data_IF_330777550933
#
_entry.id   IF_330777550933
#
_cell.length_a   1.000
_cell.length_b   1.000
_cell.length_c   1.000
_cell.angle_alpha   90.00
_cell.angle_beta   90.00
_cell.angle_gamma   90.00
#
_symmetry.space_group_name_H-M   'P 1'
#
loop_
_entity.id
_entity.type
_entity.pdbx_description
1 polymer ?
#
# COMPACT_ATOMS: atom_id res chain seq x y z
N UNK A 1 -7.14 -3.46 23.14
CA UNK A 1 -6.76 -3.87 21.79
C UNK A 1 -6.76 -2.57 20.49
N UNK A 2 -8.70 -2.97 20.29
CA UNK A 2 -9.38 -2.35 19.66
C UNK A 2 -9.31 -0.81 20.09
N UNK A 3 -9.67 -0.35 21.19
CA UNK A 3 -9.53 1.12 21.46
C UNK A 3 -7.88 1.74 20.87
N UNK A 4 -7.05 1.18 21.25
CA UNK A 4 -5.85 1.84 20.88
C UNK A 4 -5.04 1.43 19.27
N UNK A 5 -5.91 0.01 18.41
CA UNK A 5 -5.80 -0.10 17.63
C UNK A 5 -6.27 1.50 16.82
N UNK A 6 -7.90 1.79 16.68
CA UNK A 6 -8.46 2.68 16.58
C UNK A 6 -8.19 4.33 16.84
N UNK A 7 -7.40 4.43 17.95
CA UNK A 7 -7.09 5.71 17.91
C UNK A 7 -5.31 6.27 16.99
N UNK A 8 -4.62 4.86 17.04
CA UNK A 8 -3.77 5.20 16.34
C UNK A 8 -3.66 4.92 14.54
N UNK A 9 -4.84 4.64 14.28
CA UNK A 9 -5.37 4.70 12.87
C UNK A 9 -6.20 6.46 12.26
N UNK A 10 -7.13 6.37 13.91
CA UNK A 10 -7.77 7.78 13.42
C UNK A 10 -6.85 8.93 13.39
N UNK A 11 -5.79 8.77 14.11
CA UNK A 11 -4.31 9.56 14.49
C UNK A 11 -3.42 9.47 12.97
N UNK A 12 -2.94 8.67 12.70
CA UNK A 12 -2.61 8.75 11.08
C UNK A 12 -3.51 8.70 9.62
N UNK A 13 -4.88 8.45 10.33
CA UNK A 13 -5.58 9.20 8.98
C UNK A 13 -5.65 10.75 9.09
N UNK A 14 -5.58 11.54 9.81
CA UNK A 14 -5.72 12.88 9.93
C UNK A 14 -4.17 13.34 9.70
N UNK A 15 -3.26 12.67 10.10
CA UNK A 15 -2.05 12.81 9.72
C UNK A 15 -1.54 12.51 8.02
N UNK A 16 -2.31 11.55 7.83
CA UNK A 16 -2.04 11.78 6.00
C UNK A 16 -2.89 12.68 5.15
N UNK A 17 -3.78 13.05 5.63
CA UNK A 17 -4.35 14.26 5.04
C UNK A 17 -3.50 15.58 5.12
N UNK A 18 -2.44 15.91 5.95
CA UNK A 18 -1.19 16.68 5.81
C UNK A 18 0.07 16.88 4.75
N UNK A 19 0.03 15.29 4.47
CA UNK A 19 1.02 14.81 3.84
C UNK A 19 0.87 15.81 2.48
N UNK A 20 -0.38 15.64 1.78
CA UNK A 20 -0.24 15.98 0.75
C UNK A 20 -0.09 17.47 0.44
N UNK A 21 -0.57 18.49 1.17
CA UNK A 21 -0.06 19.80 1.59
C UNK A 21 1.60 20.28 1.14
N UNK A 22 2.01 19.20 2.71
CA UNK A 22 3.45 19.14 2.68
C UNK A 22 4.28 18.90 1.53
N UNK A 23 4.03 17.66 0.43
CA UNK A 23 4.66 16.84 -0.54
C UNK A 23 4.19 18.29 -1.47
N UNK A 24 3.32 18.64 -1.74
CA UNK A 24 3.06 19.24 -3.32
C UNK A 24 3.10 21.04 -2.99
N UNK A 25 3.25 21.53 -3.94
CA UNK A 25 3.21 22.73 -4.28
C UNK A 25 1.98 23.80 -4.47
N UNK A 26 1.91 25.21 -4.54
CA UNK A 26 1.21 26.02 -4.72
C UNK A 26 -0.13 25.57 -6.15
N UNK A 27 0.47 24.64 -6.63
CA UNK A 27 -0.61 24.21 -8.03
C UNK A 27 -0.88 22.81 -7.82
N UNK A 28 -0.79 21.99 -6.98
CA UNK A 28 -0.68 20.47 -6.90
C UNK A 28 0.21 19.67 -7.04
N UNK A 29 1.29 20.28 -8.06
CA UNK A 29 2.40 19.32 -8.56
C UNK A 29 3.25 19.23 -7.40
N UNK A 30 4.09 18.08 -7.37
CA UNK A 30 4.89 17.45 -6.38
C UNK A 30 6.08 18.30 -6.50
N UNK A 31 6.52 18.53 -5.18
CA UNK A 31 7.78 19.57 -5.36
C UNK A 31 8.94 18.93 -5.52
N UNK A 32 9.76 17.89 -5.25
CA UNK A 32 10.81 17.32 -5.63
C UNK A 32 10.63 17.25 -7.50
N UNK A 33 11.46 18.08 -7.79
CA UNK A 33 11.94 17.62 -9.44
C UNK A 33 13.29 16.99 -9.83
N UNK A 34 13.61 16.67 -8.94
CA UNK A 34 15.01 16.07 -9.02
C UNK A 34 15.93 16.09 -8.15
N UNK A 35 17.09 15.28 -8.62
CA UNK A 35 18.41 15.56 -8.06
C UNK A 35 19.23 16.03 -7.96
N UNK A 36 20.27 16.80 -6.87
CA UNK A 36 21.06 17.96 -6.87
C UNK A 36 22.80 17.41 -7.17
N UNK A 37 23.80 17.50 -7.64
CA UNK A 37 24.84 17.32 -7.22
C UNK A 37 25.74 18.43 -6.77
N UNK A 38 26.76 18.30 -6.21
CA UNK A 38 27.95 19.37 -5.53
C UNK A 38 28.12 20.68 -6.43
N UNK A 39 27.87 20.29 -7.72
CA UNK A 39 28.57 20.81 -8.56
C UNK A 39 27.26 22.19 -9.15
N UNK A 40 26.08 22.04 -8.47
CA UNK A 40 24.85 22.61 -8.60
C UNK A 40 24.22 22.15 -10.02
N UNK A 41 24.50 20.95 -10.10
CA UNK A 41 23.41 20.20 -11.73
C UNK A 41 22.21 19.73 -11.21
N UNK A 42 21.29 19.81 -11.77
CA UNK A 42 20.14 19.49 -11.57
C UNK A 42 19.70 18.18 -12.60
N UNK A 43 19.25 17.25 -12.29
CA UNK A 43 18.72 15.85 -12.95
C UNK A 43 17.72 15.85 -12.62
N UNK A 44 17.09 15.31 -13.51
CA UNK A 44 15.67 15.21 -13.58
C UNK A 44 14.97 13.72 -13.04
N UNK A 45 13.88 13.31 -12.82
CA UNK A 45 13.78 12.02 -12.46
C UNK A 45 12.67 11.65 -13.35
N UNK A 46 12.75 10.14 -13.42
CA UNK A 46 11.61 9.49 -14.76
C UNK A 46 10.28 9.27 -13.87
N UNK A 47 8.91 8.93 -14.60
CA UNK A 47 7.74 8.91 -13.95
C UNK A 47 8.06 6.95 -13.51
N UNK A 48 9.29 6.24 -13.23
CA UNK A 48 8.93 4.82 -12.88
C UNK A 48 8.63 5.02 -11.38
N UNK A 49 7.71 3.80 -11.33
CA UNK A 49 7.08 3.74 -9.52
C UNK A 49 8.30 3.33 -8.47
N UNK A 50 9.24 3.02 -8.90
CA UNK A 50 9.87 2.75 -7.66
C UNK A 50 10.90 3.45 -7.42
N UNK A 51 11.37 4.50 -8.62
CA UNK A 51 12.19 6.01 -8.28
C UNK A 51 10.82 6.66 -7.51
N UNK A 52 9.55 6.97 -7.93
CA UNK A 52 8.82 7.79 -7.17
C UNK A 52 8.30 7.88 -5.74
N UNK A 53 8.40 6.13 -5.56
CA UNK A 53 8.00 5.48 -4.32
C UNK A 53 9.20 5.70 -3.65
N UNK A 54 10.41 5.17 -4.00
CA UNK A 54 11.24 5.78 -3.00
C UNK A 54 12.00 7.12 -2.40
N UNK A 55 11.85 8.05 -3.27
CA UNK A 55 11.86 9.55 -2.95
C UNK A 55 10.37 10.09 -2.17
N UNK A 56 9.49 9.68 -2.42
CA UNK A 56 8.10 9.72 -1.39
C UNK A 56 8.63 9.27 -0.14
N UNK A 57 8.99 8.26 -0.29
CA UNK A 57 9.51 7.67 1.09
C UNK A 57 10.65 8.60 2.05
N UNK A 58 11.66 8.69 1.16
CA UNK A 58 12.48 9.42 1.71
C UNK A 58 11.48 11.02 1.84
N UNK A 59 11.64 11.86 1.25
CA UNK A 59 10.84 12.97 1.65
C UNK A 59 9.62 12.90 2.61
N UNK A 60 9.19 12.28 2.74
CA UNK A 60 8.41 11.80 3.84
C UNK A 60 8.82 10.81 5.33
N UNK A 61 10.18 10.23 5.69
CA UNK A 61 10.83 10.11 7.06
C UNK A 61 10.87 11.16 7.99
N UNK A 62 11.03 12.55 7.73
CA UNK A 62 10.89 13.77 8.74
C UNK A 62 9.37 13.68 9.24
N UNK A 63 8.95 13.97 8.71
CA UNK A 63 7.23 13.68 9.04
C UNK A 63 6.56 12.74 9.46
N UNK A 64 7.03 11.04 9.32
CA UNK A 64 6.62 10.35 9.97
C UNK A 64 7.58 10.59 11.62
N UNK A 65 8.55 10.99 11.31
CA UNK A 65 9.38 10.76 12.76
C UNK A 65 8.71 12.18 13.65
N UNK A 66 8.03 12.98 12.95
CA UNK A 66 7.39 14.37 14.01
C UNK A 66 5.95 13.66 14.53
N UNK A 67 5.36 12.61 13.73
CA UNK A 67 3.95 11.76 14.03
C UNK A 67 4.22 11.17 15.26
N UNK A 68 5.65 10.27 15.34
CA UNK A 68 5.96 9.08 16.50
C UNK A 68 6.40 9.75 17.30
N UNK A 69 6.52 10.85 17.31
CA UNK A 69 7.17 11.50 19.03
C UNK A 69 6.00 12.05 19.39
N UNK A 70 5.19 12.91 18.80
CA UNK A 70 4.16 13.37 19.31
C UNK A 70 3.29 12.69 19.55
N UNK A 71 3.02 11.24 19.36
CA UNK A 71 1.67 10.25 19.49
C UNK A 71 2.81 9.59 20.66
N UNK A 72 3.93 9.49 21.09
CA UNK A 72 4.46 8.43 21.95
C UNK A 72 4.55 7.47 21.17
N UNK A 73 5.36 7.15 20.27
CA UNK A 73 6.16 5.54 19.16
C UNK A 73 6.99 5.97 19.17
N UNK A 74 8.47 4.95 19.44
CA UNK A 74 9.66 4.97 17.98
C UNK A 74 9.26 4.67 17.04
N UNK A 75 10.00 4.83 15.77
CA UNK A 75 10.17 4.06 14.81
C UNK A 75 11.25 3.28 14.64
N UNK A 76 10.85 1.84 13.93
CA UNK A 76 12.07 1.22 14.04
C UNK A 76 11.93 1.11 12.65
N UNK A 77 12.64 1.28 12.04
CA UNK A 77 13.16 1.56 10.40
C UNK A 77 13.23 -0.03 10.05
N UNK A 78 13.10 -1.24 8.67
CA UNK A 78 13.50 -2.25 8.46
C UNK A 78 14.70 -2.22 8.06
N UNK A 79 15.60 -3.38 8.85
CA UNK A 79 16.88 -3.41 9.05
C UNK A 79 17.76 -4.19 7.21
N UNK A 80 16.84 -4.70 6.51
CA UNK A 80 17.16 -5.44 5.63
C UNK A 80 15.98 -5.01 4.39
N UNK A 81 17.11 -4.62 3.26
CA UNK A 81 16.28 -4.78 1.86
C UNK A 81 14.93 -5.68 1.87
N UNK A 82 13.82 -5.67 1.16
CA UNK A 82 12.58 -6.24 1.50
C UNK A 82 12.15 -7.13 2.71
N UNK A 83 12.19 -6.23 3.36
CA UNK A 83 11.87 -6.53 5.10
C UNK A 83 10.37 -5.73 5.53
N UNK A 84 9.50 -6.34 5.77
CA UNK A 84 8.13 -5.59 5.87
C UNK A 84 8.24 -5.44 7.42
N UNK A 85 7.68 -3.95 7.98
CA UNK A 85 7.03 -2.87 7.25
C UNK A 85 8.16 -2.29 6.71
N UNK A 86 7.95 -1.34 6.19
CA UNK A 86 8.86 0.31 5.97
C UNK A 86 9.23 0.68 7.04
N UNK A 87 7.76 1.13 7.87
CA UNK A 87 7.95 0.95 9.16
C UNK A 87 7.26 0.95 10.77
N UNK A 88 8.21 0.56 11.45
CA UNK A 88 7.11 -0.14 12.70
C UNK A 88 7.49 0.84 13.81
N UNK A 89 6.33 1.24 14.32
CA UNK A 89 5.81 2.15 15.22
C UNK A 89 5.40 1.33 16.30
N UNK A 90 6.45 1.61 17.26
CA UNK A 90 6.48 0.85 18.70
C UNK A 90 6.25 1.69 20.01
N UNK A 91 5.18 1.27 20.63
CA UNK A 91 4.87 2.26 21.66
C UNK A 91 5.71 2.36 22.77
N UNK A 92 6.15 3.64 23.13
CA UNK A 92 7.41 4.29 24.14
C UNK A 92 6.94 3.74 25.82
N UNK A 93 5.89 3.50 25.93
CA UNK A 93 5.65 3.15 27.32
C UNK A 93 4.82 1.38 27.76
N UNK A 94 4.65 0.93 25.71
CA UNK A 94 4.31 -0.20 26.23
C UNK A 94 4.53 -1.05 24.90
N UNK A 95 6.23 -1.39 24.49
CA UNK A 95 6.61 -2.24 23.37
C UNK A 95 5.74 -3.39 22.84
N UNK A 96 5.00 -4.22 23.40
CA UNK A 96 4.50 -5.05 23.24
C UNK A 96 3.02 -4.35 21.90
N UNK A 97 3.09 -3.26 22.12
CA UNK A 97 1.83 -2.27 21.34
C UNK A 97 2.64 -2.28 20.03
N UNK A 98 2.69 -2.59 18.62
CA UNK A 98 3.38 -2.01 17.61
C UNK A 98 1.76 -2.28 16.62
N UNK A 99 2.43 -1.30 15.41
CA UNK A 99 1.97 -1.09 14.44
C UNK A 99 2.97 -1.09 12.95
N UNK A 100 2.35 -1.55 12.35
CA UNK A 100 3.24 -1.94 10.85
C UNK A 100 2.71 -0.71 9.81
N UNK A 101 3.26 -0.02 9.97
CA UNK A 101 2.69 1.11 8.78
C UNK A 101 3.85 0.86 7.42
N UNK A 102 3.10 0.62 6.09
CA UNK A 102 3.74 0.41 4.96
C UNK A 102 3.55 0.89 4.05
N UNK A 103 4.65 2.05 3.69
CA UNK A 103 4.07 3.00 2.18
C UNK A 103 3.67 2.22 1.09
N UNK A 104 3.15 2.55 0.49
CA UNK A 104 2.83 1.99 -0.79
C UNK A 104 2.08 2.80 -1.78
N UNK A 105 2.95 3.70 -2.94
CA UNK A 105 2.38 4.03 -3.91
C UNK A 105 1.75 3.81 -5.07
N UNK A 106 0.78 3.87 -5.70
CA UNK A 106 0.00 3.80 -7.40
C UNK A 106 -0.41 5.01 -7.69
N UNK A 107 -0.61 4.59 -9.51
CA UNK A 107 -0.91 6.02 -10.10
C UNK A 107 -2.16 5.24 -10.57
N UNK A 108 -3.19 6.72 -10.94
CA UNK A 108 -4.40 7.00 -11.63
C UNK A 108 -4.33 6.22 -13.13
N UNK A 109 -5.36 5.86 -13.35
CA UNK A 109 -5.37 5.35 -14.89
C UNK A 109 -6.44 5.98 -16.01
N UNK A 110 -5.78 6.70 -16.84
CA UNK A 110 -6.25 8.18 -17.81
C UNK A 110 -7.46 7.15 -18.67
N UNK A 111 -7.68 5.96 -18.50
CA UNK A 111 -8.06 5.34 -19.37
C UNK A 111 -9.98 4.83 -18.95
N UNK A 112 -9.38 5.03 -17.16
CA UNK A 112 -10.68 4.05 -16.30
C UNK A 112 -10.86 5.03 -15.52
N UNK A 113 -12.03 6.07 -15.39
CA UNK A 113 -12.42 7.17 -14.74
C UNK A 113 -12.74 6.72 -13.25
N UNK A 114 -12.09 6.96 -12.29
CA UNK A 114 -11.67 6.97 -10.89
C UNK A 114 -11.40 5.43 -10.35
N UNK A 115 -10.38 4.96 -11.32
CA UNK A 115 -9.77 3.44 -10.40
C UNK A 115 -8.12 4.18 -11.17
N UNK A 116 -7.15 3.16 -10.27
CA UNK A 116 -6.07 2.98 -10.31
C UNK A 116 -5.50 1.64 -10.27
N UNK A 117 -3.86 2.29 -10.59
CA UNK A 117 -3.28 0.73 -11.12
C UNK A 117 -3.79 -0.68 -10.04
N UNK A 118 -3.89 -0.07 -8.84
CA UNK A 118 -3.87 -0.87 -7.58
C UNK A 118 -2.61 -1.19 -6.81
N UNK A 119 -2.36 -1.56 -5.46
CA UNK A 119 -1.40 -1.43 -4.83
C UNK A 119 -1.04 -3.09 -4.33
N UNK A 120 0.34 -3.45 -4.37
CA UNK A 120 0.93 -4.56 -4.34
C UNK A 120 1.10 -4.27 -2.55
N UNK A 121 0.25 -4.81 -1.75
CA UNK A 121 -0.19 -5.20 0.28
C UNK A 121 0.79 -6.00 0.71
N UNK A 122 2.15 -6.21 -0.04
CA UNK A 122 2.88 -7.15 0.38
C UNK A 122 2.80 -8.20 0.36
N UNK A 123 3.95 -9.57 0.66
CA UNK A 123 3.67 -11.09 0.57
C UNK A 123 2.47 -11.66 1.01
N UNK A 124 1.75 -12.88 0.87
CA UNK A 124 1.28 -13.73 1.62
C UNK A 124 2.54 -14.96 1.92
N UNK A 125 3.92 -14.66 1.70
CA UNK A 125 4.54 -15.79 1.74
C UNK A 125 4.95 -16.08 3.31
N UNK A 126 6.25 -16.48 3.22
CA UNK A 126 6.78 -16.99 4.68
C UNK A 126 6.09 -16.58 5.96
N UNK A 127 6.24 -14.96 5.96
CA UNK A 127 6.12 -14.00 7.45
C UNK A 127 4.46 -14.31 7.51
N UNK A 128 4.01 -14.15 6.71
CA UNK A 128 2.74 -13.96 6.68
C UNK A 128 1.84 -15.41 7.02
N UNK A 129 2.34 -16.48 6.25
CA UNK A 129 1.83 -18.25 6.64
C UNK A 129 2.14 -18.26 8.08
N UNK A 130 3.33 -18.19 8.37
CA UNK A 130 4.22 -18.23 9.74
C UNK A 130 4.47 -16.99 10.83
N UNK A 131 3.21 -16.64 11.29
CA UNK A 131 2.69 -15.65 11.87
C UNK A 131 4.13 -15.27 12.70
N UNK A 132 4.84 -16.29 13.45
CA UNK A 132 6.23 -16.19 14.45
C UNK A 132 7.48 -16.25 13.49
N UNK A 133 7.13 -16.11 12.12
CA UNK A 133 8.14 -15.69 11.18
C UNK A 133 8.97 -14.79 11.66
N UNK A 134 10.53 -14.59 11.75
CA UNK A 134 11.08 -13.79 11.49
C UNK A 134 11.61 -13.19 10.02
N UNK A 135 11.26 -14.22 9.01
CA UNK A 135 11.81 -13.94 7.60
C UNK A 135 11.35 -13.14 7.04
N UNK A 136 12.09 -11.74 6.24
CA UNK A 136 11.79 -11.06 5.50
C UNK A 136 10.64 -9.84 6.27
N UNK A 137 11.17 -9.85 7.68
CA UNK A 137 9.94 -8.82 8.45
C UNK A 137 10.80 -8.40 9.57
N UNK A 138 10.63 -7.41 10.04
CA UNK A 138 11.19 -6.49 11.39
C UNK A 138 10.67 -7.21 12.57
N UNK A 139 9.75 -7.08 12.99
CA UNK A 139 9.25 -8.04 13.75
C UNK A 139 8.17 -9.04 13.51
N UNK A 140 8.13 -10.27 13.66
CA UNK A 140 7.28 -11.35 13.87
C UNK A 140 5.68 -10.88 13.55
N UNK A 141 4.71 -11.62 12.66
CA UNK A 141 4.08 -10.79 11.83
C UNK A 141 2.72 -10.55 12.87
N UNK A 142 2.88 -12.04 14.03
CA UNK A 142 1.78 -11.98 15.34
C UNK A 142 1.85 -10.98 16.59
N UNK A 143 3.11 -10.24 16.02
CA UNK A 143 3.72 -9.16 17.54
C UNK A 143 2.88 -8.10 16.92
N UNK A 144 2.46 -7.24 15.76
CA UNK A 144 1.79 -6.48 15.57
C UNK A 144 0.32 -6.12 15.74
N UNK A 145 -0.14 -5.39 16.28
CA UNK A 145 -1.51 -5.23 16.76
C UNK A 145 -2.38 -4.72 15.89
N UNK A 146 -1.73 -3.97 14.39
CA UNK A 146 -2.42 -3.81 12.91
C UNK A 146 -1.17 -3.97 11.74
N UNK A 147 -1.65 -4.08 10.66
CA UNK A 147 -0.79 -3.59 9.80
C UNK A 147 -1.92 -2.68 8.72
N UNK A 148 -1.48 -1.78 8.68
CA UNK A 148 -1.98 -0.91 7.84
C UNK A 148 -0.76 -0.27 6.50
N UNK A 149 -1.92 0.15 5.69
CA UNK A 149 -0.95 0.74 4.78
C UNK A 149 -1.76 2.30 4.15
N UNK A 150 0.08 2.79 4.44
CA UNK A 150 -0.15 4.67 4.15
C UNK A 150 -0.16 4.74 2.87
N UNK A 151 -1.55 4.75 2.11
CA UNK A 151 -1.30 4.57 0.35
C UNK A 151 -0.91 6.12 -0.15
N UNK A 152 -0.46 6.44 -1.17
CA UNK A 152 -0.09 7.69 -2.13
C UNK A 152 -0.86 7.02 -3.33
N UNK A 153 -1.48 8.48 -3.80
CA UNK A 153 -2.21 8.13 -5.12
C UNK A 153 -1.80 9.52 -6.12
N UNK A 154 -1.34 9.06 -7.24
CA UNK A 154 -0.86 10.35 -7.57
C UNK A 154 -1.47 10.37 -9.52
N UNK A 155 -1.57 10.89 -9.95
CA UNK A 155 -1.55 11.27 -11.67
C UNK A 155 0.05 11.14 -12.33
N UNK A 156 0.74 10.47 -13.11
CA UNK A 156 1.50 10.87 -13.79
C UNK A 156 1.23 11.71 -14.69
N UNK A 157 2.47 12.47 -15.19
CA UNK A 157 2.73 13.24 -15.94
C UNK A 157 2.42 12.59 -17.90
N UNK A 158 2.79 13.01 -18.55
CA UNK A 158 2.89 12.60 -19.97
C UNK A 158 4.16 12.74 -19.95
N UNK A 159 4.67 11.48 -20.58
CA UNK A 159 6.15 11.07 -20.84
C UNK A 159 6.97 12.58 -21.82
N UNK A 160 5.83 12.71 -23.09
CA UNK A 160 6.72 13.87 -23.97
C UNK A 160 6.90 15.31 -22.88
N UNK A 161 6.41 15.28 -21.92
CA UNK A 161 7.01 16.51 -21.10
C UNK A 161 8.37 16.72 -20.25
N UNK A 162 8.84 14.63 -20.02
CA UNK A 162 9.99 14.43 -19.10
C UNK A 162 10.91 14.02 -20.06
N UNK A 163 12.26 15.00 -20.08
CA UNK A 163 13.50 15.32 -20.91
C UNK A 163 14.07 14.45 -19.38
N UNK A 164 14.40 13.29 -19.67
CA UNK A 164 15.55 12.80 -19.03
C UNK A 164 17.03 12.86 -18.88
N UNK A 165 17.12 13.68 -20.51
CA UNK A 165 18.69 13.65 -20.99
C UNK A 165 18.95 14.72 -20.73
N UNK A 166 18.82 15.84 -20.11
CA UNK A 166 18.86 16.87 -20.05
C UNK A 166 19.74 17.46 -18.59
N UNK A 167 20.93 18.11 -18.33
CA UNK A 167 21.11 18.41 -17.25
C UNK A 167 20.87 20.02 -17.07
N UNK A 168 20.18 20.46 -15.99
CA UNK A 168 19.45 21.39 -15.59
C UNK A 168 20.40 22.40 -14.63
N UNK A 169 19.98 24.25 -14.63
CA UNK A 169 20.97 24.78 -13.82
C UNK A 169 20.18 24.90 -12.56
N UNK A 170 20.34 25.80 -11.39
CA UNK A 170 19.58 25.96 -10.36
C UNK A 170 18.59 27.07 -10.67
N UNK A 171 18.68 27.80 -11.42
CA UNK A 171 17.82 28.74 -12.23
C UNK A 171 17.15 28.31 -13.05
N UNK A 172 16.69 27.12 -13.19
CA UNK A 172 16.02 26.46 -14.00
C UNK A 172 14.78 25.54 -13.08
N UNK A 173 15.56 25.19 -11.98
CA UNK A 173 14.65 24.59 -11.41
C UNK A 173 13.01 24.55 -11.22
N UNK A 174 12.19 26.11 -10.97
CA UNK A 174 10.85 26.68 -11.22
C UNK A 174 10.38 25.68 -12.79
N UNK A 175 11.07 25.36 -13.89
CA UNK A 175 10.77 25.18 -15.08
C UNK A 175 10.45 24.16 -15.24
N UNK A 176 11.28 23.01 -14.23
CA UNK A 176 11.25 21.46 -14.45
C UNK A 176 9.77 21.13 -14.14
N UNK A 177 9.23 20.77 -15.03
CA UNK A 177 8.04 19.78 -15.31
C UNK A 177 7.62 18.81 -13.75
N UNK A 178 7.15 18.57 -13.39
CA UNK A 178 6.99 17.56 -12.27
C UNK A 178 6.56 16.15 -12.82
N UNK A 179 6.78 15.37 -12.96
CA UNK A 179 7.04 13.61 -12.91
C UNK A 179 5.42 13.41 -12.32
N UNK A 180 5.04 13.91 -11.25
CA UNK A 180 3.41 13.48 -10.58
C UNK A 180 3.04 14.61 -10.32
N UNK A 181 1.57 14.79 -10.46
CA UNK A 181 0.81 15.41 -9.28
C UNK A 181 -0.58 15.04 -8.76
N UNK A 182 -1.53 15.85 -8.49
CA UNK A 182 -2.85 15.79 -7.69
C UNK A 182 -2.03 14.37 -6.36
N UNK A 183 -1.54 14.53 -5.57
CA UNK A 183 -1.13 13.14 -4.98
C UNK A 183 -2.18 13.75 -3.49
N UNK A 184 -2.85 12.14 -3.48
CA UNK A 184 -3.63 11.52 -2.44
C UNK A 184 -3.57 10.85 -1.25
N UNK A 185 -2.90 11.21 -0.15
CA UNK A 185 -2.75 10.23 1.04
C UNK A 185 -3.52 9.82 1.35
N UNK A 186 -3.78 8.51 1.81
CA UNK A 186 -4.78 8.01 3.05
C UNK A 186 -3.85 7.05 3.89
N UNK A 187 -4.91 6.68 5.14
CA UNK A 187 -3.89 5.46 5.64
C UNK A 187 -5.51 4.04 6.20
N UNK A 188 -5.29 3.33 5.65
CA UNK A 188 -6.20 1.95 6.29
C UNK A 188 -5.51 1.14 6.60
N UNK A 189 -6.33 -0.35 7.41
CA UNK A 189 -5.84 -1.06 7.29
C UNK A 189 -5.39 -2.14 6.38
N UNK A 190 -4.81 -2.95 6.29
CA UNK A 190 -4.01 -3.37 4.84
C UNK A 190 -5.19 -4.30 4.24
N UNK A 191 -6.52 -5.41 5.11
CA UNK A 191 -7.29 -5.87 5.16
C UNK A 191 -8.93 -5.52 4.26
N UNK A 192 -8.69 -4.45 5.04
CA UNK A 192 -9.70 -3.40 4.75
C UNK A 192 -9.93 -3.18 2.83
N UNK A 193 -8.35 -3.18 2.25
CA UNK A 193 -7.99 -2.05 1.43
C UNK A 193 -8.24 -3.40 0.20
N UNK A 194 -7.88 -4.70 0.61
CA UNK A 194 -7.47 -6.25 -0.29
C UNK A 194 -8.56 -6.46 -1.04
N UNK A 195 -8.27 -6.75 -2.27
CA UNK A 195 -9.12 -7.67 -3.28
C UNK A 195 -8.89 -9.26 -2.79
N UNK A 196 -9.26 -10.64 -3.67
CA UNK A 196 -8.97 -11.59 -3.18
C UNK A 196 -8.06 -12.22 -4.22
N UNK A 197 -7.64 -10.99 -5.21
CA UNK A 197 -6.61 -11.60 -6.37
C UNK A 197 -5.34 -11.21 -5.99
N UNK A 198 -4.27 -11.97 -6.81
CA UNK A 198 -2.72 -11.64 -6.35
C UNK A 198 -2.15 -10.39 -7.24
N UNK A 199 -1.71 -9.53 -6.38
CA UNK A 199 -0.95 -7.89 -6.56
C UNK A 199 -0.16 -7.88 -7.91
N UNK A 200 0.21 -8.55 -7.99
CA UNK A 200 1.53 -9.16 -9.48
C UNK A 200 1.66 -10.72 -10.01
N UNK A 201 1.97 -10.86 -10.95
CA UNK A 201 1.72 -12.20 -11.60
C UNK A 201 3.30 -13.04 -11.06
N UNK A 202 4.20 -11.98 -10.87
CA UNK A 202 5.37 -13.26 -10.56
C UNK A 202 5.96 -13.50 -9.34
N UNK A 203 5.40 -12.57 -8.29
CA UNK A 203 5.82 -12.57 -7.06
C UNK A 203 4.39 -12.64 -6.15
N UNK A 204 4.39 -13.21 -4.92
CA UNK A 204 3.02 -13.89 -4.44
C UNK A 204 2.66 -12.56 -3.50
N UNK A 205 1.99 -11.55 -3.96
CA UNK A 205 1.54 -10.72 -3.10
C UNK A 205 0.32 -10.09 -3.17
N UNK A 206 -0.54 -9.77 -2.14
CA UNK A 206 -1.89 -9.74 -1.85
C UNK A 206 -2.55 -7.98 -2.88
N UNK A 207 -3.21 -8.15 -3.55
CA UNK A 207 -3.55 -7.49 -4.25
C UNK A 207 -4.85 -6.23 -3.72
N UNK A 208 -4.48 -4.72 -3.94
CA UNK A 208 -5.98 -4.17 -3.50
C UNK A 208 -6.63 -3.81 -4.47
N UNK A 209 -7.75 -3.82 -3.98
CA UNK A 209 -9.16 -3.27 -4.77
C UNK A 209 -8.68 -1.77 -5.88
N UNK A 210 -9.45 -1.25 -6.59
CA UNK A 210 -8.94 -0.38 -7.98
C UNK A 210 -9.70 0.74 -8.08
N UNK A 211 -10.71 0.32 -7.05
CA UNK A 211 -11.83 2.05 -7.42
C UNK A 211 -11.63 2.54 -6.24
N UNK A 212 -11.09 3.83 -6.74
CA UNK A 212 -9.86 4.96 -5.44
C UNK A 212 -11.35 5.13 -4.41
N UNK A 213 -12.04 5.49 -4.26
CA UNK A 213 -13.42 5.97 -3.37
C UNK A 213 -13.36 4.56 -2.76
N UNK A 214 -13.28 3.56 -3.06
CA UNK A 214 -13.81 2.22 -2.44
C UNK A 214 -12.15 2.00 -1.24
N UNK A 215 -11.00 2.36 -2.14
CA UNK A 215 -10.02 2.15 -1.34
C UNK A 215 -9.85 3.38 -0.29
N UNK A 216 -10.67 4.50 -0.46
CA UNK A 216 -10.27 5.57 0.56
C UNK A 216 -11.45 5.62 1.80
N UNK A 217 -12.19 4.66 1.41
CA UNK A 217 -13.75 4.59 2.35
C UNK A 217 -13.67 2.85 2.97
N UNK A 218 -12.28 2.19 2.47
CA UNK A 218 -11.52 0.57 3.03
C UNK A 218 -13.00 -0.35 2.45
N UNK A 219 -13.59 0.37 1.88
CA UNK A 219 -14.70 -1.08 0.94
C UNK A 219 -14.02 -2.02 0.19
N UNK A 220 -13.01 -2.79 0.37
CA UNK A 220 -12.05 -3.87 -0.04
C UNK A 220 -13.10 -4.70 -0.07
N UNK A 221 -12.87 -6.31 -0.78
CA UNK A 221 -13.51 -7.07 -0.61
C UNK A 221 -13.46 -8.65 0.52
N UNK A 222 -13.28 -8.03 1.37
CA UNK A 222 -13.24 -8.29 2.79
C UNK A 222 -13.91 -7.42 4.07
N UNK A 223 -14.74 -6.33 3.65
CA UNK A 223 -14.91 -5.03 4.43
C UNK A 223 -16.19 -6.16 4.92
N UNK A 224 -17.33 -6.93 4.54
CA UNK A 224 -18.53 -7.46 5.79
C UNK A 224 -17.95 -8.80 5.81
N UNK A 225 -16.70 -9.22 5.68
CA UNK A 225 -16.12 -11.00 6.06
C UNK A 225 -14.76 -10.40 7.58
N UNK A 226 -14.62 -9.27 7.11
CA UNK A 226 -13.39 -9.19 8.38
C UNK A 226 -11.99 -9.60 8.46
N UNK A 227 -11.24 -9.07 9.09
CA UNK A 227 -9.67 -9.44 9.20
C UNK A 227 -9.40 -11.05 9.23
N UNK A 228 -10.40 -11.31 10.34
CA UNK A 228 -10.34 -13.63 10.22
C UNK A 228 -10.12 -14.19 9.41
N UNK A 229 -10.89 -13.18 8.15
CA UNK A 229 -11.45 -14.25 6.97
C UNK A 229 -10.42 -14.06 6.11
N UNK A 230 -10.06 -12.79 6.25
CA UNK A 230 -9.05 -12.28 4.98
C UNK A 230 -7.63 -12.88 5.52
N UNK A 231 -7.28 -13.24 6.80
CA UNK A 231 -5.90 -13.48 7.21
C UNK A 231 -6.05 -15.35 6.76
N UNK A 232 -6.90 -15.66 7.25
CA UNK A 232 -7.18 -17.41 7.09
C UNK A 232 -6.92 -17.80 5.33
N UNK A 233 -8.11 -16.91 4.56
CA UNK A 233 -7.63 -17.06 2.93
C UNK A 233 -6.18 -16.72 2.21
N UNK A 234 -5.87 -15.84 2.32
CA UNK A 234 -4.59 -15.43 1.84
C UNK A 234 -3.17 -16.62 2.27
N UNK A 235 -3.88 -17.20 3.99
CA UNK A 235 -2.42 -18.00 4.22
C UNK A 235 -3.02 -18.94 3.36
N UNK A 236 -4.05 -19.72 3.15
CA UNK A 236 -4.07 -20.88 2.28
C UNK A 236 -4.34 -21.16 0.82
N UNK A 237 -4.31 -19.78 0.44
CA UNK A 237 -4.36 -19.48 -0.78
C UNK A 237 -3.62 -20.26 -1.70
N UNK A 238 -3.62 -21.65 -2.84
CA UNK A 238 -3.18 -22.01 -3.38
C UNK A 238 -2.18 -23.30 -2.51
N UNK A 239 -2.10 -23.21 -1.32
CA UNK A 239 -1.83 -24.04 -0.05
C UNK A 239 -2.94 -25.06 -0.04
N UNK A 240 -4.02 -25.04 0.33
CA UNK A 240 -5.18 -25.54 0.89
C UNK A 240 -5.71 -26.34 -0.19
N UNK A 241 -5.90 -28.04 0.08
CA UNK A 241 -6.14 -28.77 -1.11
C UNK A 241 -7.94 -29.06 -0.60
N UNK A 242 -8.62 -28.89 -2.07
CA UNK A 242 -9.94 -29.45 -1.33
C UNK A 242 -10.76 -30.04 -2.49
N UNK A 243 -11.92 -30.84 -1.93
CA UNK A 243 -11.83 -32.04 -3.27
C UNK A 243 -12.45 -30.89 -4.57
N UNK A 244 -12.01 -31.90 -5.59
CA UNK A 244 -12.75 -31.33 -7.30
C UNK A 244 -13.72 -31.77 -7.52
N UNK A 245 -15.09 -31.15 -7.44
CA UNK A 245 -16.09 -31.16 -8.12
C UNK A 245 -15.99 -31.53 -9.47
N UNK A 246 -15.45 -31.24 -10.24
CA UNK A 246 -15.07 -32.03 -11.47
C UNK A 246 -14.77 -33.20 -11.84
N UNK A 247 -13.96 -34.09 -10.51
CA UNK A 247 -13.20 -35.35 -10.38
C UNK A 247 -13.46 -35.72 -9.12
N UNK A 248 -14.31 -37.06 -8.75
CA UNK A 248 -14.41 -37.58 -7.89
C UNK A 248 -13.39 -37.99 -7.53
N UNK A 249 -12.95 -38.03 -5.91
CA UNK A 249 -11.45 -38.63 -5.70
C UNK A 249 -10.39 -37.76 -5.32
N UNK A 250 -10.44 -36.90 -6.61
CA UNK A 250 -9.23 -35.63 -6.67
C UNK A 250 -9.40 -34.64 -5.57
N UNK A 251 -8.58 -34.02 -5.43
CA UNK A 251 -8.16 -33.03 -4.78
C UNK A 251 -7.78 -31.55 -5.86
N UNK A 252 -8.03 -30.37 -5.62
CA UNK A 252 -7.83 -29.33 -6.44
C UNK A 252 -7.13 -28.07 -5.13
N UNK A 253 -6.05 -27.46 -5.62
CA UNK A 253 -6.21 -26.26 -4.83
C UNK A 253 -7.03 -24.90 -4.56
N UNK A 254 -7.26 -24.85 -3.39
CA UNK A 254 -7.89 -23.47 -3.45
C UNK A 254 -7.68 -22.27 -3.95
N UNK A 255 -7.93 -21.32 -4.94
CA UNK A 255 -7.26 -20.40 -5.21
C UNK A 255 -8.51 -19.02 -5.45
N UNK A 256 -9.95 -19.36 -4.90
CA UNK A 256 -11.12 -18.84 -5.16
C UNK A 256 -11.60 -18.10 -3.73
N UNK A 257 -12.13 -16.90 -3.49
CA UNK A 257 -12.42 -16.98 -1.90
C UNK A 257 -13.86 -17.23 -2.06
N UNK A 258 -14.59 -17.48 -3.32
CA UNK A 258 -15.90 -18.03 -3.26
C UNK A 258 -15.78 -19.56 -2.46
N UNK A 259 -15.00 -20.68 -3.07
CA UNK A 259 -14.71 -21.46 -2.82
C UNK A 259 -14.25 -22.16 -1.07
N UNK A 260 -13.15 -21.09 -0.54
CA UNK A 260 -12.96 -20.47 0.39
C UNK A 260 -13.98 -20.55 1.70
N UNK A 261 -14.79 -19.88 1.39
CA UNK A 261 -15.96 -19.02 1.98
C UNK A 261 -17.20 -20.65 1.96
N UNK A 262 -17.17 -20.89 0.51
CA UNK A 262 -17.90 -22.55 0.67
C UNK A 262 -17.39 -23.49 1.63
N UNK A 263 -15.88 -24.11 1.92
CA UNK A 263 -15.29 -24.50 2.47
C UNK A 263 -15.30 -24.57 3.83
N UNK A 264 -15.31 -23.28 4.80
CA UNK A 264 -15.68 -22.52 6.08
C UNK A 264 -17.48 -22.65 6.15
N UNK A 265 -18.56 -23.20 5.33
CA UNK A 265 -19.67 -23.02 5.45
C UNK A 265 -20.58 -21.39 5.64
N UNK A 266 -19.78 -20.95 5.21
CA UNK A 266 -20.24 -19.36 4.97
C UNK A 266 -20.39 -19.25 3.23
N UNK A 267 -21.47 -18.14 3.32
CA UNK A 267 -22.21 -17.72 2.04
C UNK A 267 -21.08 -16.44 1.10
N UNK A 268 -21.26 -16.43 -0.15
CA UNK A 268 -20.56 -15.80 -0.66
C UNK A 268 -21.16 -14.27 -1.19
N UNK A 269 -22.66 -14.20 -0.35
CA UNK A 269 -23.35 -13.06 0.24
C UNK A 269 -22.74 -11.70 0.70
N UNK A 270 -21.70 -12.83 1.38
CA UNK A 270 -20.69 -11.87 2.29
C UNK A 270 -19.29 -10.86 1.37
N UNK A 271 -19.12 -11.62 0.50
CA UNK A 271 -17.98 -10.82 -0.18
C UNK A 271 -18.75 -9.56 -0.67
N UNK A 272 -17.84 -8.76 -0.16
CA UNK A 272 -18.25 -6.86 -1.09
C UNK A 272 -18.00 -6.90 -2.18
N UNK A 273 -18.66 -6.26 -3.19
CA UNK A 273 -18.50 -6.45 -4.69
C UNK A 273 -17.56 -5.50 -5.05
N UNK A 274 -16.69 -5.58 -5.61
CA UNK A 274 -15.56 -4.80 -6.67
C UNK A 274 -16.46 -3.96 -7.67
N UNK A 275 -16.37 -2.68 -8.05
CA UNK A 275 -16.53 -1.83 -8.80
C UNK A 275 -16.46 -2.39 -10.23
N UNK A 276 -17.26 -2.63 -11.24
CA UNK A 276 -16.34 -3.05 -12.70
C UNK A 276 -15.26 -2.11 -13.25
N UNK A 277 -14.42 -2.39 -13.48
CA UNK A 277 -13.65 -2.12 -14.15
C UNK A 277 -13.49 -1.18 -15.73
N UNK A 278 -14.23 -0.61 -16.27
CA UNK A 278 -14.79 -0.34 -17.56
C UNK A 278 -13.78 0.52 -18.19
N UNK A 279 -13.59 0.64 -19.62
CA UNK A 279 -13.03 1.65 -20.54
C UNK A 279 -13.76 2.85 -20.37
N UNK A 280 -13.08 3.81 -20.63
CA UNK A 280 -14.18 5.88 -20.77
C UNK A 280 -14.46 5.35 -22.27
N UNK A 281 -15.94 5.73 -22.36
CA UNK A 281 -16.17 6.57 -24.34
C UNK A 281 -15.23 7.05 -24.27
N UNK A 282 -14.70 7.20 -25.90
CA UNK A 282 -13.98 8.16 -26.53
C UNK A 282 -15.38 8.70 -26.68
#
# INVERSE_FOLDING_TARGET
>A
MSNVKKDFLDKLKDFSKELTEYVSDKVGDWKVKGFIDIEKSIYTISSDTKIISKILEIQLFPKFQEFADQNGYDIVLAEKQNWYPDLSFVNKSNPKIKFAVDIKTTYRLDDYDGFCNGFTLGSHGEYFRKRTSTKNIQFPYADYTAHICLGILYTRALSTDIDETKILQLNELDKITSVIKDLVFFAEEKWKISSDKGGSGNTANIGSIQYIDDILKGNGVFKNLGEKIFDEYWINQGVLKVPDPKKAGNFKKLTKLTEFLEFKGMGSDKINPMKPKRKNKK
#
